data_IF_382548233937
#
_entry.id   IF_382548233937
#
_cell.length_a   1.000
_cell.length_b   1.000
_cell.length_c   1.000
_cell.angle_alpha   90.00
_cell.angle_beta   90.00
_cell.angle_gamma   90.00
#
_symmetry.space_group_name_H-M   'P 1'
#
loop_
_entity.id
_entity.type
_entity.pdbx_description
1 polymer ?
#
# COMPACT_ATOMS: atom_id res chain seq x y z
N UNK A 1 -14.29 6.32 3.29
CA UNK A 1 -13.76 7.33 2.39
C UNK A 1 -14.05 6.61 1.74
N UNK A 2 -13.70 7.43 0.64
CA UNK A 2 -13.78 7.70 -1.11
C UNK A 2 -12.60 7.32 -1.33
N UNK A 3 -12.65 6.12 -2.18
CA UNK A 3 -11.17 5.61 -2.61
C UNK A 3 -11.24 6.07 -4.01
N UNK A 4 -11.85 6.84 -4.40
CA UNK A 4 -11.84 7.59 -6.19
C UNK A 4 -10.12 8.30 -6.28
N UNK A 5 -9.95 9.10 -5.18
CA UNK A 5 -8.86 9.81 -5.05
C UNK A 5 -7.59 9.04 -5.33
N UNK A 6 -7.72 7.28 -5.39
CA UNK A 6 -6.67 6.87 -6.03
C UNK A 6 -6.72 6.36 -6.91
N UNK A 7 -6.03 5.58 -8.12
CA UNK A 7 -6.12 5.03 -9.32
C UNK A 7 -5.44 3.61 -8.84
N UNK A 8 -6.50 2.63 -8.28
CA UNK A 8 -6.45 1.34 -7.71
C UNK A 8 -6.14 0.91 -8.60
N UNK A 9 -6.01 0.61 -9.79
CA UNK A 9 -6.05 0.13 -11.32
C UNK A 9 -4.58 -0.28 -11.68
N UNK A 10 -4.00 0.75 -10.66
CA UNK A 10 -2.19 0.71 -11.39
C UNK A 10 -1.92 -0.36 -10.84
N UNK A 11 -2.09 -0.97 -9.31
CA UNK A 11 -2.01 -1.99 -8.03
C UNK A 11 -3.02 -3.06 -8.01
N UNK A 12 -3.48 -3.34 -8.84
CA UNK A 12 -4.32 -4.43 -8.85
C UNK A 12 -3.57 -5.65 -8.69
N UNK A 13 -2.77 -6.06 -9.89
CA UNK A 13 -2.28 -7.29 -9.75
C UNK A 13 -0.83 -7.15 -9.01
N UNK A 14 -0.75 -6.13 -8.29
CA UNK A 14 0.36 -6.35 -7.25
C UNK A 14 0.33 -6.74 -5.39
N UNK A 15 -1.33 -7.07 -5.78
CA UNK A 15 -1.84 -7.56 -4.54
C UNK A 15 -2.15 -8.94 -4.41
N UNK A 16 -1.66 -9.66 -3.92
CA UNK A 16 -2.48 -11.40 -4.10
C UNK A 16 -2.14 -12.17 -3.03
N UNK A 17 -2.78 -13.29 -3.12
CA UNK A 17 -2.32 -14.78 -2.17
C UNK A 17 -2.24 -15.53 -3.36
N UNK A 18 -1.49 -16.87 -2.89
CA UNK A 18 -1.84 -18.00 -4.01
C UNK A 18 -2.96 -18.39 -4.21
N UNK A 19 -4.22 -18.46 -3.60
CA UNK A 19 -5.67 -18.86 -3.91
C UNK A 19 -6.63 -17.72 -4.07
N UNK A 20 -6.65 -16.38 -3.01
CA UNK A 20 -7.31 -14.94 -3.38
C UNK A 20 -8.40 -15.24 -3.08
N UNK A 21 -8.94 -15.69 -2.15
CA UNK A 21 -10.49 -16.30 -2.14
C UNK A 21 -10.80 -15.11 -1.53
N UNK A 22 -10.92 -14.19 -0.74
CA UNK A 22 -11.23 -13.03 -0.55
C UNK A 22 -10.56 -11.78 -1.36
N UNK A 23 -11.03 -10.39 -1.41
CA UNK A 23 -10.75 -9.40 -1.74
C UNK A 23 -11.43 -8.13 -1.60
N UNK A 24 -10.67 -7.18 -1.22
CA UNK A 24 -11.29 -5.88 -0.86
C UNK A 24 -10.15 -4.87 -0.39
N UNK A 25 -10.88 -3.67 0.21
CA UNK A 25 -10.00 -2.47 0.47
C UNK A 25 -9.50 -2.34 1.60
N UNK A 26 -8.01 -1.74 2.05
CA UNK A 26 -7.69 -1.61 3.29
C UNK A 26 -7.63 0.09 3.32
N UNK A 27 -7.38 0.68 4.73
CA UNK A 27 -6.49 1.62 4.77
C UNK A 27 -5.97 1.73 6.46
N UNK A 28 -4.99 2.87 6.27
CA UNK A 28 -3.89 2.79 6.68
C UNK A 28 -3.91 4.03 7.39
N UNK A 29 -3.22 4.31 8.84
CA UNK A 29 -3.08 5.73 8.77
C UNK A 29 -1.81 5.82 9.75
N UNK A 30 -0.86 6.32 9.83
CA UNK A 30 0.15 6.69 10.08
C UNK A 30 0.02 7.89 11.52
N UNK A 31 1.23 7.99 12.08
CA UNK A 31 1.17 8.75 13.43
C UNK A 31 1.29 10.26 12.70
N UNK A 32 1.91 10.73 11.92
CA UNK A 32 2.07 12.18 11.20
C UNK A 32 2.41 12.05 9.98
N UNK A 33 1.24 11.66 9.19
CA UNK A 33 1.60 11.27 7.61
C UNK A 33 2.66 11.03 6.93
N UNK A 34 4.10 11.28 7.45
CA UNK A 34 4.92 10.61 7.20
C UNK A 34 5.60 9.53 7.13
N UNK A 35 4.82 8.49 8.09
CA UNK A 35 5.61 7.18 8.89
C UNK A 35 5.70 6.23 7.71
N UNK A 36 5.31 6.24 6.74
CA UNK A 36 5.23 5.52 5.87
C UNK A 36 6.77 5.81 4.47
N UNK A 37 7.27 6.88 4.69
CA UNK A 37 8.47 7.39 4.15
C UNK A 37 9.54 6.83 5.25
N UNK A 38 9.43 6.95 6.43
CA UNK A 38 10.12 6.70 7.52
C UNK A 38 10.21 5.18 7.87
N UNK A 39 9.33 4.47 7.60
CA UNK A 39 9.45 3.05 7.25
C UNK A 39 10.58 2.79 6.35
N UNK A 40 10.25 3.20 5.17
CA UNK A 40 10.81 2.69 3.96
C UNK A 40 12.60 3.12 4.00
N UNK A 41 12.69 4.78 4.51
CA UNK A 41 14.14 5.38 4.75
C UNK A 41 14.77 4.03 6.46
N UNK A 42 14.00 3.80 7.32
CA UNK A 42 14.50 3.09 8.19
C UNK A 42 14.52 1.52 8.08
N UNK A 43 14.47 1.02 6.56
CA UNK A 43 14.60 -0.35 5.88
C UNK A 43 15.47 -0.01 4.89
N UNK A 44 16.36 0.88 4.72
CA UNK A 44 17.37 1.49 3.85
C UNK A 44 17.22 1.87 2.33
N UNK A 45 16.06 2.39 1.98
CA UNK A 45 15.16 3.20 0.68
C UNK A 45 15.61 4.38 1.06
N UNK A 46 16.15 4.80 -0.01
CA UNK A 46 17.06 6.36 0.09
C UNK A 46 16.11 7.13 -0.47
N UNK A 47 15.48 7.91 0.82
CA UNK A 47 13.97 8.51 0.68
C UNK A 47 14.89 10.39 -0.13
N UNK A 48 15.67 10.70 0.03
CA UNK A 48 15.89 11.76 -0.64
C UNK A 48 16.38 11.53 -2.06
N UNK A 49 16.61 10.27 -2.40
CA UNK A 49 16.92 10.38 -3.97
C UNK A 49 15.23 9.32 -4.63
N UNK A 50 14.55 8.96 -3.82
CA UNK A 50 13.05 8.13 -3.66
C UNK A 50 11.75 8.92 -3.32
N UNK A 51 10.82 8.87 -4.41
CA UNK A 51 9.09 9.84 -3.53
C UNK A 51 8.52 7.93 -3.35
N UNK A 52 8.05 7.66 -2.43
CA UNK A 52 6.67 6.67 -2.10
C UNK A 52 5.55 7.16 -2.65
N UNK A 53 4.62 6.27 -3.51
CA UNK A 53 3.84 6.37 -4.18
C UNK A 53 2.86 5.15 -3.88
N UNK A 54 3.30 4.27 -3.02
CA UNK A 54 2.59 3.03 -2.86
C UNK A 54 3.80 1.85 -2.00
N UNK A 55 2.15 0.93 -1.10
CA UNK A 55 3.08 0.59 -0.08
C UNK A 55 2.48 -0.54 0.12
N UNK A 56 2.62 -2.20 0.12
CA UNK A 56 2.04 -3.40 0.43
C UNK A 56 2.61 -4.11 1.38
N UNK A 57 2.08 -4.88 1.57
CA UNK A 57 2.76 -5.31 2.95
C UNK A 57 1.74 -7.24 3.00
N UNK A 58 2.50 -7.97 2.99
CA UNK A 58 2.52 -9.72 2.83
C UNK A 58 2.95 -10.47 3.68
N UNK A 59 2.39 -11.74 3.87
CA UNK A 59 3.11 -12.68 4.08
C UNK A 59 2.65 -13.94 3.64
N UNK A 60 3.82 -14.38 3.29
CA UNK A 60 3.49 -15.45 2.21
C UNK A 60 3.67 -17.34 2.86
N UNK A 61 4.10 -17.04 4.23
CA UNK A 61 4.51 -18.45 5.01
C UNK A 61 2.97 -19.75 5.22
N UNK A 62 3.07 -20.54 5.00
CA UNK A 62 2.39 -21.96 4.76
C UNK A 62 2.01 -22.41 6.42
N UNK A 63 2.81 -21.77 7.12
CA UNK A 63 3.14 -22.35 8.70
C UNK A 63 1.56 -21.07 9.79
N UNK A 64 0.91 -20.34 8.65
CA UNK A 64 0.31 -19.14 9.42
C UNK A 64 1.24 -17.45 10.19
N UNK A 65 0.04 -16.77 9.95
CA UNK A 65 0.63 -15.40 10.00
C UNK A 65 1.01 -15.45 11.25
N UNK A 66 2.12 -14.42 11.12
CA UNK A 66 3.28 -13.78 12.70
C UNK A 66 4.04 -14.83 12.55
N UNK A 67 4.01 -16.29 12.19
CA UNK A 67 5.47 -17.13 12.81
C UNK A 67 6.63 -17.05 12.12
N UNK A 68 6.72 -16.01 11.44
CA UNK A 68 8.32 -15.96 11.08
C UNK A 68 8.79 -14.36 11.61
N UNK A 69 8.02 -13.69 12.60
CA UNK A 69 7.76 -12.90 13.52
C UNK A 69 7.95 -11.15 12.43
N UNK A 70 7.57 -11.66 11.09
CA UNK A 70 8.04 -10.46 9.85
C UNK A 70 7.03 -10.53 8.85
N UNK A 71 6.78 -9.38 8.26
CA UNK A 71 6.32 -9.01 7.45
C UNK A 71 7.18 -8.70 6.20
N UNK A 72 6.35 -9.13 4.97
CA UNK A 72 7.20 -9.03 3.78
C UNK A 72 6.52 -7.48 2.96
N UNK A 73 7.21 -6.66 3.12
CA UNK A 73 6.99 -4.90 2.20
C UNK A 73 7.23 -5.34 0.68
N UNK A 74 6.96 -4.23 -0.07
CA UNK A 74 7.22 -3.75 -1.36
C UNK A 74 6.71 -2.55 -1.10
N UNK A 75 7.65 -1.57 -1.41
CA UNK A 75 7.55 0.11 -1.82
C UNK A 75 7.72 0.23 -3.39
N UNK A 76 6.42 1.09 -3.77
CA UNK A 76 6.50 1.81 -5.00
C UNK A 76 7.08 3.04 -4.89
N UNK A 77 8.14 3.34 -5.34
CA UNK A 77 8.80 4.53 -5.67
C UNK A 77 9.27 5.18 -6.74
N UNK A 78 9.18 6.54 -7.16
CA UNK A 78 9.48 7.09 -8.24
C UNK A 78 11.26 7.87 -8.29
N UNK A 79 11.86 8.01 -8.77
CA UNK A 79 13.09 8.97 -8.83
C UNK A 79 12.67 10.76 -8.94
N UNK A 80 13.49 11.13 -7.24
CA UNK A 80 13.13 12.56 -7.39
C UNK A 80 13.79 13.35 -8.41
N UNK A 81 15.03 13.03 -9.15
CA UNK A 81 16.14 13.46 -10.04
C UNK A 81 15.01 13.50 -11.69
N UNK A 82 14.39 12.46 -11.41
CA UNK A 82 13.60 12.71 -12.87
C UNK A 82 11.83 13.37 -12.64
N UNK A 83 11.06 13.23 -11.51
CA UNK A 83 9.84 13.48 -11.24
C UNK A 83 10.24 15.15 -9.77
N UNK A 84 10.74 15.12 -9.62
CA UNK A 84 10.91 16.65 -8.67
C UNK A 84 10.78 15.70 -7.09
N UNK A 85 10.73 16.38 -6.17
CA UNK A 85 11.28 16.24 -4.52
C UNK A 85 9.69 16.33 -4.12
N UNK A 86 8.80 17.36 -4.61
CA UNK A 86 7.52 17.01 -3.71
C UNK A 86 6.47 16.67 -4.03
N UNK A 87 5.34 16.96 -3.63
CA UNK A 87 4.22 16.00 -4.54
C UNK A 87 4.21 17.25 -5.57
N UNK A 88 4.02 18.58 -5.59
CA UNK A 88 3.43 19.35 -6.19
C UNK A 88 4.24 19.27 -7.45
N UNK A 89 5.48 19.46 -7.29
CA UNK A 89 6.69 18.99 -9.06
C UNK A 89 6.07 17.83 -9.41
N UNK A 90 6.23 16.72 -8.30
CA UNK A 90 6.02 15.33 -8.92
C UNK A 90 4.86 15.06 -10.14
N UNK A 91 3.47 15.64 -9.28
CA UNK A 91 2.20 15.66 -10.41
C UNK A 91 2.08 16.20 -11.38
N UNK A 92 3.00 17.58 -11.27
CA UNK A 92 3.14 18.15 -12.64
C UNK A 92 4.43 17.99 -13.79
N UNK A 93 5.32 16.98 -13.23
CA UNK A 93 6.41 15.83 -14.25
C UNK A 93 5.38 15.25 -14.75
N UNK A 94 4.79 14.28 -14.08
CA UNK A 94 3.55 13.31 -14.63
C UNK A 94 2.77 14.16 -15.56
N UNK A 95 1.76 15.02 -15.13
CA UNK A 95 0.99 15.69 -15.94
C UNK A 95 1.63 15.56 -17.56
N UNK A 96 2.74 16.37 -16.95
CA UNK A 96 3.54 16.89 -18.35
C UNK A 96 4.64 15.80 -19.44
N UNK A 97 4.27 14.08 -18.58
CA UNK A 97 3.88 12.90 -19.60
C UNK A 97 3.32 12.57 -19.18
N UNK A 98 2.07 12.69 -19.92
CA UNK A 98 0.90 12.50 -20.54
C UNK A 98 0.45 11.36 -18.87
N UNK A 99 0.46 11.46 -18.00
CA UNK A 99 0.05 10.70 -16.82
C UNK A 99 0.97 9.48 -16.61
N UNK A 100 1.85 9.14 -17.21
CA UNK A 100 2.97 8.32 -17.21
C UNK A 100 3.70 8.17 -16.46
N UNK A 101 4.47 7.61 -15.25
CA UNK A 101 5.66 7.55 -14.67
C UNK A 101 6.24 6.30 -14.49
N UNK A 102 7.39 6.00 -14.42
CA UNK A 102 8.59 5.10 -14.41
C UNK A 102 8.46 4.32 -12.57
N UNK A 103 8.17 4.07 -11.92
CA UNK A 103 8.38 3.14 -10.59
C UNK A 103 8.91 1.94 -10.29
N UNK A 104 9.98 1.90 -9.61
CA UNK A 104 10.63 1.22 -9.01
C UNK A 104 9.94 0.28 -7.92
N UNK A 105 10.01 -1.14 -7.57
CA UNK A 105 9.45 -2.04 -6.69
C UNK A 105 11.17 -2.23 -5.68
N UNK A 106 11.23 -1.94 -4.63
CA UNK A 106 12.14 -2.18 -3.94
C UNK A 106 11.38 -3.02 -2.87
N UNK A 107 11.92 -4.46 -2.21
CA UNK A 107 11.53 -5.66 -1.07
C UNK A 107 12.13 -5.30 -0.15
N UNK A 108 11.69 -4.74 1.27
CA UNK A 108 12.34 -5.04 2.65
C UNK A 108 11.43 -6.12 3.44
N UNK A 109 11.93 -6.41 4.46
CA UNK A 109 11.19 -6.81 5.80
C UNK A 109 11.22 -6.01 7.09
N UNK A 110 10.24 -6.20 7.53
CA UNK A 110 10.18 -5.48 8.77
C UNK A 110 9.37 -6.43 10.11
N UNK A 111 9.95 -6.26 11.05
CA UNK A 111 9.61 -7.14 12.57
C UNK A 111 8.04 -6.74 12.64
N UNK A 112 6.72 -7.97 13.39
CA UNK A 112 5.60 -7.56 13.55
C UNK A 112 6.07 -6.24 14.62
N UNK A 113 6.58 -6.33 15.97
CA UNK A 113 7.32 -5.77 16.60
C UNK A 113 7.56 -4.49 16.70
N UNK A 114 8.01 -4.00 15.36
CA UNK A 114 8.38 -2.48 15.04
C UNK A 114 7.22 -1.96 13.90
N UNK A 115 6.18 -2.86 13.65
CA UNK A 115 5.00 -1.98 12.93
C UNK A 115 4.37 -1.01 13.66
N UNK A 116 4.24 -0.80 14.98
CA UNK A 116 3.28 0.12 15.29
C UNK A 116 4.59 1.61 15.88
N UNK A 117 5.56 1.37 14.98
CA UNK A 117 6.05 2.27 15.30
C UNK A 117 5.45 3.73 14.06
N UNK A 118 5.00 2.43 12.98
CA UNK A 118 4.86 3.49 11.54
C UNK A 118 3.40 3.10 11.01
N UNK A 119 2.85 2.43 11.69
CA UNK A 119 1.07 2.02 11.34
C UNK A 119 0.78 2.22 12.88
N UNK A 120 -0.12 3.39 12.79
CA UNK A 120 -1.11 3.62 13.94
C UNK A 120 -2.25 2.56 13.95
N UNK A 121 -3.11 2.73 12.87
CA UNK A 121 -4.02 2.31 12.79
C UNK A 121 -4.11 1.45 11.09
N UNK A 122 -5.07 0.56 10.88
CA UNK A 122 -5.62 -0.34 10.15
C UNK A 122 -7.03 -0.65 10.11
N UNK A 123 -7.22 -0.51 9.10
CA UNK A 123 -8.69 -1.27 8.70
C UNK A 123 -8.88 -2.03 7.19
N UNK A 124 -9.46 -2.61 7.21
CA UNK A 124 -10.05 -3.73 6.21
C UNK A 124 -11.55 -4.56 6.03
N UNK A 125 -12.04 -4.05 5.22
CA UNK A 125 -12.92 -5.13 4.41
C UNK A 125 -12.78 -6.15 3.64
N UNK A 126 -12.96 -7.26 3.32
CA UNK A 126 -13.16 -7.91 2.01
C UNK A 126 -14.37 -9.06 1.89
N UNK A 127 -14.53 -8.95 0.45
CA UNK A 127 -15.89 -9.79 -0.12
C UNK A 127 -15.13 -11.08 -0.74
N UNK A 128 -16.01 -12.09 -0.41
CA UNK A 128 -16.01 -13.03 -1.60
C UNK A 128 -16.25 -13.31 -2.82
N UNK A 129 -15.81 -13.92 -3.57
CA UNK A 129 -16.33 -13.83 -4.90
C UNK A 129 -17.75 -13.63 -5.14
N UNK A 130 -18.75 -14.31 -4.03
CA UNK A 130 -20.07 -14.16 -4.13
C UNK A 130 -20.87 -12.76 -5.01
N UNK A 131 -20.44 -11.48 -4.24
CA UNK A 131 -20.29 -10.29 -4.66
C UNK A 131 -20.64 -9.86 -5.56
N UNK A 132 -20.24 -10.53 -6.50
CA UNK A 132 -19.68 -10.25 -8.04
C UNK A 132 -21.67 -10.42 -8.70
N UNK A 133 -22.49 -11.12 -7.32
CA UNK A 133 -23.52 -11.44 -8.18
C UNK A 133 -24.58 -10.88 -7.50
N UNK A 134 -24.25 -9.95 -6.73
CA UNK A 134 -25.39 -8.75 -5.47
C UNK A 134 -25.14 -7.76 -6.40
N UNK A 135 -26.11 -7.39 -6.99
CA UNK A 135 -26.60 -5.75 -6.92
C UNK A 135 -26.27 -4.57 -6.26
N UNK A 136 -27.53 -4.98 -5.24
CA UNK A 136 -27.59 -4.00 -4.26
C UNK A 136 -27.58 -4.34 -2.68
N UNK A 137 -27.02 -4.66 -1.53
CA UNK A 137 -26.72 -4.67 -0.46
C UNK A 137 -27.12 -4.00 0.69
N UNK A 138 -28.36 -4.48 1.63
CA UNK A 138 -28.85 -3.82 2.42
C UNK A 138 -28.07 -3.74 3.85
N UNK A 139 -27.73 -2.89 4.55
CA UNK A 139 -26.32 -3.07 6.22
C UNK A 139 -27.34 -2.85 6.88
N UNK A 140 -28.19 -4.24 7.50
CA UNK A 140 -28.21 -4.13 9.05
C UNK A 140 -27.41 -4.55 10.05
N UNK A 141 -27.40 -3.29 10.67
CA UNK A 141 -26.81 -3.26 12.12
C UNK A 141 -27.46 -3.58 13.21
N UNK A 142 -26.81 -4.46 14.26
CA UNK A 142 -27.98 -4.84 15.47
C UNK A 142 -26.69 -4.29 16.51
N UNK A 143 -27.53 -3.55 17.60
CA UNK A 143 -26.96 -2.53 18.62
C UNK A 143 -26.20 -3.44 19.69
#
# INVERSE_FOLDING_TARGET
>A
MNTNNYNLELIEDLVRTQYGDYGGYIQIDGHSGADLFKLCNDHGIDMDKYFLIGLSAGEHTTTGIGKREKLSFMALVIETAEYGSSFDEIQKNIELNNGVAKAKKVHFNVNYSDLGKYIKRFDFMVATKLTKHISEIEILEDE
#
